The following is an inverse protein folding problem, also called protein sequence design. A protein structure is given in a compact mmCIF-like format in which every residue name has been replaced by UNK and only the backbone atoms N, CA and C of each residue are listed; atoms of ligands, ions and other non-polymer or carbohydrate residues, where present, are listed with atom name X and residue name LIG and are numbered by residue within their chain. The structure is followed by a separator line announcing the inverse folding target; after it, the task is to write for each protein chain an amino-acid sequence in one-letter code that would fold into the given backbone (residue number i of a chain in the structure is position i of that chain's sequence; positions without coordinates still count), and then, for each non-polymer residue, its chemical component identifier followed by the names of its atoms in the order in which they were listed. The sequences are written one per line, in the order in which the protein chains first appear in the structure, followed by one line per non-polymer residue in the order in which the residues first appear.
data_IF_021917933442
#
_entry.id   IF_021917933442
#
_cell.length_a   1.000
_cell.length_b   1.000
_cell.length_c   1.000
_cell.angle_alpha   90.00
_cell.angle_beta   90.00
_cell.angle_gamma   90.00
#
_symmetry.space_group_name_H-M   'P 1'
#
loop_
_entity.id
_entity.type
_entity.pdbx_description
1 polymer ?
#
# COMPACT_ATOMS: atom_id res chain seq x y z
N UNK A 1 24.90 18.67 5.65
CA UNK A 1 23.64 18.23 6.17
C UNK A 1 24.20 17.62 7.15
N UNK A 2 23.76 17.60 8.63
CA UNK A 2 24.00 16.48 9.35
C UNK A 2 23.51 15.17 9.05
N UNK A 3 24.40 13.89 8.68
CA UNK A 3 23.50 12.69 8.84
C UNK A 3 22.38 12.21 10.32
N UNK A 4 21.44 12.93 10.00
CA UNK A 4 20.03 12.29 10.68
C UNK A 4 20.56 11.35 11.07
N UNK A 5 20.29 10.89 12.56
CA UNK A 5 21.04 9.35 12.96
C UNK A 5 19.50 8.82 13.28
N UNK A 6 19.56 7.76 12.47
CA UNK A 6 18.75 6.86 12.42
C UNK A 6 18.25 6.00 13.81
N UNK A 7 17.83 6.32 14.95
CA UNK A 7 17.13 5.72 16.52
C UNK A 7 15.89 4.94 16.11
N UNK A 8 15.74 4.34 16.96
CA UNK A 8 14.64 3.40 16.97
C UNK A 8 13.10 4.18 17.02
N UNK A 9 13.32 5.54 17.81
CA UNK A 9 12.75 6.58 18.35
C UNK A 9 11.82 7.10 16.53
N UNK A 10 12.83 7.64 15.52
CA UNK A 10 12.66 8.23 14.54
C UNK A 10 12.15 6.82 13.16
N UNK A 11 12.89 6.06 13.64
CA UNK A 11 12.33 4.69 12.87
C UNK A 11 10.79 4.44 12.95
N UNK A 12 9.57 4.41 14.68
CA UNK A 12 8.94 4.45 14.93
C UNK A 12 7.95 5.41 14.80
N UNK A 13 8.30 6.85 14.37
CA UNK A 13 7.35 7.91 14.18
C UNK A 13 7.21 7.70 12.64
N UNK A 14 8.44 7.73 11.78
CA UNK A 14 7.79 7.44 10.20
C UNK A 14 7.25 6.34 10.06
N UNK A 15 7.48 5.11 10.58
CA UNK A 15 6.75 4.08 10.59
C UNK A 15 5.28 4.58 10.77
N UNK A 16 5.15 4.91 11.58
CA UNK A 16 3.24 5.55 12.43
C UNK A 16 2.72 6.32 11.37
N UNK A 17 3.53 7.48 10.88
CA UNK A 17 3.13 8.44 10.07
C UNK A 17 2.78 7.35 8.86
N UNK A 18 3.63 7.05 8.15
CA UNK A 18 3.62 5.54 6.85
C UNK A 18 2.33 5.31 7.04
N UNK A 19 2.13 4.32 8.12
CA UNK A 19 0.64 3.80 8.37
C UNK A 19 -0.57 4.56 8.70
N UNK A 20 -0.23 5.92 8.97
CA UNK A 20 -1.30 6.57 9.07
C UNK A 20 -2.08 7.36 8.07
N UNK A 21 -1.14 7.37 6.67
CA UNK A 21 -1.36 7.80 5.65
C UNK A 21 -1.89 6.75 4.75
N UNK A 22 -1.87 5.76 4.70
CA UNK A 22 -2.18 3.89 4.23
C UNK A 22 -3.24 3.66 4.68
N UNK A 23 -3.63 4.20 5.68
CA UNK A 23 -4.99 4.18 6.31
C UNK A 23 -5.92 4.77 6.10
N UNK A 24 -5.85 6.45 6.47
CA UNK A 24 -6.70 7.20 5.95
C UNK A 24 -6.99 7.13 4.27
N UNK A 25 -5.86 6.96 3.15
CA UNK A 25 -5.78 6.59 1.64
C UNK A 25 -6.97 5.96 1.75
N UNK A 26 -6.93 4.68 2.18
CA UNK A 26 -7.72 3.69 1.99
C UNK A 26 -8.64 3.19 2.67
N UNK A 27 -9.13 4.11 3.94
CA UNK A 27 -10.35 3.96 4.81
C UNK A 27 -10.53 3.10 5.43
N UNK A 28 -9.27 2.11 5.92
CA UNK A 28 -9.19 0.72 6.23
C UNK A 28 -8.79 0.99 8.03
N UNK A 29 -9.65 0.42 8.67
CA UNK A 29 -8.87 -0.08 10.24
C UNK A 29 -7.52 -0.16 10.21
N UNK A 30 -6.80 0.40 11.19
CA UNK A 30 -5.44 0.63 11.59
C UNK A 30 -4.81 -0.65 11.66
N UNK A 31 -5.31 -1.98 12.30
CA UNK A 31 -4.95 -3.01 12.69
C UNK A 31 -4.53 -4.23 10.57
N UNK A 32 -5.59 -3.50 9.98
CA UNK A 32 -4.87 -4.26 8.53
C UNK A 32 -3.48 -3.71 7.87
N UNK A 33 -3.64 -2.50 7.82
CA UNK A 33 -2.01 -1.90 7.19
C UNK A 33 -1.03 -2.19 7.90
N UNK A 34 -1.34 -2.26 9.76
CA UNK A 34 -0.37 -2.63 10.18
C UNK A 34 0.72 -3.82 9.93
N UNK A 35 -0.18 -5.25 9.59
CA UNK A 35 0.42 -6.29 9.51
C UNK A 35 1.21 -6.13 8.00
N UNK A 36 0.73 -5.26 7.11
CA UNK A 36 1.49 -5.51 5.70
C UNK A 36 3.05 -5.37 5.93
N UNK A 37 4.14 -6.38 5.11
CA UNK A 37 4.69 -6.94 5.28
C UNK A 37 5.55 -6.03 3.87
N UNK A 38 7.28 -6.24 4.33
CA UNK A 38 7.44 -5.44 3.41
C UNK A 38 7.53 -6.59 1.84
N UNK A 39 7.75 -7.62 1.89
CA UNK A 39 7.91 -8.42 0.90
C UNK A 39 5.93 -8.41 0.15
N UNK A 40 4.79 -8.22 0.95
CA UNK A 40 3.86 -7.46 0.19
C UNK A 40 3.69 -6.62 -0.57
N UNK A 41 4.62 -5.26 0.21
CA UNK A 41 4.67 -4.14 -0.49
C UNK A 41 5.43 -4.04 -1.47
N UNK A 42 6.47 -5.29 -1.73
CA UNK A 42 7.56 -5.18 -3.08
C UNK A 42 6.96 -6.08 -4.54
N UNK A 43 6.27 -7.19 -3.76
CA UNK A 43 5.20 -7.33 -4.82
C UNK A 43 4.05 -6.62 -5.44
N UNK A 44 3.58 -6.21 -4.48
CA UNK A 44 3.04 -4.84 -4.92
C UNK A 44 3.38 -3.83 -6.05
N UNK A 45 4.56 -3.22 -5.72
CA UNK A 45 5.12 -2.89 -6.82
C UNK A 45 5.78 -3.22 -8.39
N UNK A 46 6.01 -4.78 -8.06
CA UNK A 46 6.25 -5.21 -9.53
C UNK A 46 4.61 -5.78 -10.07
N UNK A 47 3.74 -5.30 -9.77
CA UNK A 47 2.13 -5.76 -10.16
C UNK A 47 1.69 -7.27 -9.91
N UNK A 48 2.36 -8.03 -9.08
CA UNK A 48 2.07 -9.43 -8.75
C UNK A 48 0.56 -9.26 -8.74
N UNK A 49 0.02 -8.56 -7.50
CA UNK A 49 -1.14 -8.86 -6.69
C UNK A 49 -2.17 -8.37 -8.02
N UNK A 50 -2.24 -7.95 -9.66
CA UNK A 50 -3.24 -7.08 -10.40
C UNK A 50 -3.36 -8.97 -11.50
N UNK A 51 -4.27 -9.26 -11.26
CA UNK A 51 -4.83 -10.30 -12.19
C UNK A 51 -5.30 -9.43 -13.79
N UNK A 52 -4.53 -9.70 -14.76
CA UNK A 52 -4.57 -9.01 -16.20
C UNK A 52 -6.14 -9.05 -16.44
N UNK A 53 -6.93 -10.57 -15.99
CA UNK A 53 -7.84 -10.95 -16.65
C UNK A 53 -9.40 -10.45 -15.50
N UNK A 54 -9.09 -9.72 -14.56
CA UNK A 54 -9.69 -9.07 -13.72
C UNK A 54 -9.49 -7.41 -13.85
N UNK A 55 -8.52 -6.75 -14.40
CA UNK A 55 -8.43 -5.58 -15.02
C UNK A 55 -9.65 -5.27 -16.28
N UNK A 56 -9.37 -6.19 -16.80
CA UNK A 56 -10.46 -6.05 -18.25
C UNK A 56 -11.74 -6.26 -18.21
N UNK A 57 -12.42 -6.41 -17.02
CA UNK A 57 -13.78 -6.26 -16.23
C UNK A 57 -14.22 -5.74 -15.46
N UNK A 58 -13.13 -5.18 -15.11
CA UNK A 58 -13.36 -3.34 -14.56
C UNK A 58 -14.10 -2.41 -15.24
N UNK A 59 -15.65 -2.39 -15.47
CA UNK A 59 -16.32 -0.84 -16.05
C UNK A 59 -16.59 0.08 -15.13
N UNK A 60 -15.94 0.30 -14.17
CA UNK A 60 -16.48 1.77 -13.32
C UNK A 60 -14.59 2.54 -13.84
N UNK A 61 -15.41 3.48 -14.52
CA UNK A 61 -14.16 4.21 -14.73
C UNK A 61 -12.59 4.53 -14.00
N UNK A 62 -13.62 5.05 -12.41
CA UNK A 62 -12.81 5.49 -11.18
C UNK A 62 -11.90 4.34 -10.83
N UNK A 63 -12.62 3.29 -10.57
CA UNK A 63 -11.80 1.75 -10.16
C UNK A 63 -10.70 1.69 -11.39
N UNK A 64 -10.60 1.42 -13.01
CA UNK A 64 -9.62 1.21 -13.78
C UNK A 64 -8.56 2.15 -13.40
N UNK A 65 -9.07 3.94 -13.16
CA UNK A 65 -8.06 4.77 -13.06
C UNK A 65 -7.54 4.20 -11.86
N UNK A 66 -7.55 3.71 -10.62
CA UNK A 66 -7.23 3.74 -9.59
C UNK A 66 -6.25 2.64 -9.82
N UNK A 67 -6.36 1.58 -10.56
CA UNK A 67 -5.76 0.31 -11.08
C UNK A 67 -4.20 0.66 -12.12
N UNK A 68 -4.78 1.63 -12.80
CA UNK A 68 -3.62 1.77 -14.24
C UNK A 68 -2.60 2.83 -13.15
N UNK A 69 -3.20 3.48 -11.92
CA UNK A 69 -2.35 4.64 -11.71
C UNK A 69 -1.76 4.54 -9.77
N UNK A 70 -2.14 3.14 -9.52
CA UNK A 70 -1.57 3.42 -8.31
C UNK A 70 -1.06 1.34 -8.24
N UNK A 71 -0.37 1.46 -7.35
CA UNK A 71 -0.08 -0.45 -6.77
C UNK A 71 -1.25 -0.87 -5.51
N UNK A 72 -1.18 -2.02 -5.80
CA UNK A 72 -2.20 -3.08 -5.16
C UNK A 72 -1.73 -4.08 -4.35
N UNK A 73 -1.89 -4.34 -3.22
CA UNK A 73 -2.19 -5.64 -2.38
C UNK A 73 -3.21 -5.91 -1.84
N UNK A 74 -3.60 -7.00 -1.27
CA UNK A 74 -4.37 -7.76 -0.81
C UNK A 74 -4.17 -7.93 0.70
N UNK A 75 -4.84 -7.90 1.59
CA UNK A 75 -5.14 -8.10 2.93
C UNK A 75 -5.86 -8.65 3.37
N UNK A 76 -5.59 -9.79 4.57
CA UNK A 76 -7.26 -10.44 5.32
C UNK A 76 -7.74 -9.20 6.41
N UNK A 77 -8.80 -9.04 5.89
CA UNK A 77 -9.73 -8.44 6.66
C UNK A 77 -10.34 -9.27 8.03
N UNK A 78 -10.62 -8.57 8.76
CA UNK A 78 -10.66 -9.27 10.42
C UNK A 78 -11.73 -10.07 10.85
N UNK A 79 -12.46 -10.31 9.95
CA UNK A 79 -13.83 -11.04 10.22
C UNK A 79 -14.29 -12.16 9.06
N UNK A 80 -13.00 -12.34 7.77
CA UNK A 80 -14.46 -12.75 6.93
C UNK A 80 -13.47 -13.97 6.17
N UNK A 81 -12.33 -14.19 6.64
CA UNK A 81 -11.15 -14.25 5.28
C UNK A 81 -10.88 -13.88 4.07
N UNK A 82 -12.10 -12.67 3.79
CA UNK A 82 -11.84 -11.76 2.73
C UNK A 82 -11.13 -11.06 2.50
N UNK A 83 -9.96 -11.02 1.14
CA UNK A 83 -9.12 -10.42 1.23
C UNK A 83 -9.54 -8.65 0.83
N UNK A 84 -9.34 -7.89 1.30
CA UNK A 84 -9.35 -6.83 1.29
C UNK A 84 -8.34 -5.36 0.53
N UNK A 85 -8.59 -4.86 -0.61
CA UNK A 85 -7.75 -4.21 -1.52
C UNK A 85 -7.21 -3.15 -0.63
N UNK A 86 -5.65 -3.18 -0.50
CA UNK A 86 -4.73 -1.81 -0.13
C UNK A 86 -4.12 -1.21 -1.16
N UNK A 87 -4.69 -0.07 -1.65
CA UNK A 87 -3.33 0.81 -2.87
C UNK A 87 -2.80 1.69 -1.79
N UNK A 88 -1.48 1.40 -2.45
CA UNK A 88 -0.51 2.68 -2.33
C UNK A 88 -0.03 3.65 -2.91
N UNK A 89 -0.69 5.37 -2.24
CA UNK A 89 -0.23 6.36 -3.31
C UNK A 89 0.97 6.39 -3.37
N UNK A 90 1.21 6.99 -4.12
CA UNK A 90 2.36 7.70 -4.87
C UNK A 90 3.84 8.20 -3.98
N UNK A 91 3.14 8.48 -2.80
CA UNK A 91 4.33 9.57 -1.83
C UNK A 91 4.28 8.43 -1.20
N UNK A 92 3.99 6.93 -1.45
CA UNK A 92 4.34 6.00 -0.32
C UNK A 92 5.64 5.06 -1.45
N UNK A 93 5.83 5.36 -2.44
CA UNK A 93 6.57 4.71 -3.14
C UNK A 93 7.76 5.33 -3.18
N UNK A 94 9.11 3.73 -3.35
CA UNK A 94 10.29 4.23 -3.91
C UNK A 94 10.65 5.74 -4.64
N UNK A 95 11.55 6.60 -4.60
CA UNK A 95 11.55 7.67 -5.67
C UNK A 95 12.02 7.19 -7.08
N UNK A 96 11.40 7.80 -7.84
CA UNK A 96 12.31 7.29 -9.03
C UNK A 96 14.26 7.47 -9.21
N UNK A 97 14.52 6.59 -8.92
CA UNK A 97 16.31 6.67 -9.18
C UNK A 97 16.78 6.75 -10.52
N UNK A 98 17.10 7.16 -10.81
CA UNK A 98 17.84 7.42 -12.73
C UNK A 98 18.97 7.25 -12.50
#
# INVERSE_FOLDING_TARGET
MEKQMWDKHNFVKVRNLVLSRLIMFNSRRGGEPARLTVNEWREAITGTWIDPNLIERINDPIEKYLIDNLKLAYQVGKSSRKLVPVLFPKDTLEPISK
#
